data_IF_536486075309
#
_entry.id   IF_536486075309
#
_cell.length_a   1.000
_cell.length_b   1.000
_cell.length_c   1.000
_cell.angle_alpha   90.00
_cell.angle_beta   90.00
_cell.angle_gamma   90.00
#
_symmetry.space_group_name_H-M   'P 1'
#
loop_
_entity.id
_entity.type
_entity.pdbx_description
1 polymer ?
#
# COMPACT_ATOMS: atom_id res chain seq x y z
N UNK A 1 -7.74 38.44 -32.51
CA UNK A 1 -7.68 38.61 -30.75
C UNK A 1 -8.46 37.30 -30.16
N UNK A 2 -7.41 36.47 -29.12
CA UNK A 2 -8.07 35.45 -28.92
C UNK A 2 -8.65 35.66 -26.99
N UNK A 3 -9.69 35.25 -26.50
CA UNK A 3 -10.06 36.05 -25.02
C UNK A 3 -9.37 35.19 -24.30
N UNK A 4 -9.01 36.54 -23.03
CA UNK A 4 -8.21 35.96 -21.81
C UNK A 4 -8.60 34.81 -21.35
N UNK A 5 -9.58 34.57 -21.30
CA UNK A 5 -9.93 33.49 -20.10
C UNK A 5 -9.44 31.73 -20.74
N UNK A 6 -9.06 31.56 -22.10
CA UNK A 6 -8.74 30.72 -23.37
C UNK A 6 -6.92 30.34 -22.61
N UNK A 7 -6.32 31.39 -21.94
CA UNK A 7 -4.78 31.30 -21.49
C UNK A 7 -4.75 31.20 -20.42
N UNK A 8 -5.93 31.20 -19.43
CA UNK A 8 -5.90 30.54 -18.37
C UNK A 8 -6.37 29.00 -18.49
N UNK A 9 -7.18 28.42 -19.18
CA UNK A 9 -7.40 27.08 -19.42
C UNK A 9 -6.22 26.43 -20.18
N UNK A 10 -5.70 27.07 -21.26
CA UNK A 10 -5.05 26.20 -21.71
C UNK A 10 -3.33 26.18 -20.95
N UNK A 11 -3.28 27.38 -20.19
CA UNK A 11 -2.14 27.26 -18.97
C UNK A 11 -2.13 26.42 -17.85
N UNK A 12 -3.25 26.13 -16.98
CA UNK A 12 -3.11 24.98 -16.62
C UNK A 12 -2.88 23.54 -17.57
N UNK A 13 -3.36 23.29 -18.84
CA UNK A 13 -2.95 22.33 -18.89
C UNK A 13 -1.50 21.97 -19.84
N UNK A 14 -1.29 23.47 -20.31
CA UNK A 14 -0.02 22.86 -20.92
C UNK A 14 1.21 23.00 -19.55
N UNK A 15 1.22 23.34 -18.14
CA UNK A 15 1.89 23.09 -17.23
C UNK A 15 2.40 21.97 -16.97
N UNK A 16 2.37 21.08 -17.10
CA UNK A 16 2.18 19.36 -16.61
C UNK A 16 3.28 18.65 -17.94
N UNK A 17 4.03 19.38 -19.10
CA UNK A 17 5.28 18.91 -19.42
C UNK A 17 6.63 18.75 -18.87
N UNK A 18 6.70 18.19 -17.68
CA UNK A 18 8.11 17.93 -16.46
C UNK A 18 8.57 17.38 -18.26
N UNK A 19 9.28 17.35 -18.60
CA UNK A 19 10.19 16.34 -19.65
C UNK A 19 11.37 16.02 -18.70
N UNK A 20 10.50 14.92 -17.50
CA UNK A 20 11.89 13.89 -17.27
C UNK A 20 12.29 13.12 -18.57
N UNK A 21 13.80 13.43 -18.41
CA UNK A 21 14.80 12.79 -19.13
C UNK A 21 14.56 11.33 -18.18
N UNK A 22 14.53 10.45 -19.37
CA UNK A 22 14.54 9.39 -18.37
C UNK A 22 15.36 8.52 -17.53
N UNK A 23 15.66 8.67 -16.20
CA UNK A 23 16.51 8.57 -15.22
C UNK A 23 16.67 7.02 -15.79
N UNK A 24 17.20 6.50 -16.04
CA UNK A 24 17.83 4.85 -15.83
C UNK A 24 17.28 4.76 -14.60
N UNK A 25 16.28 4.30 -14.00
CA UNK A 25 15.88 3.61 -12.86
C UNK A 25 17.11 2.89 -12.11
N UNK A 26 17.95 3.87 -11.04
CA UNK A 26 18.37 3.85 -9.97
C UNK A 26 18.06 3.06 -9.19
N UNK A 27 18.50 1.84 -8.96
CA UNK A 27 17.92 0.92 -7.74
C UNK A 27 17.81 1.87 -7.10
N UNK A 28 16.27 1.41 -6.22
CA UNK A 28 16.33 2.14 -4.87
C UNK A 28 17.63 1.72 -3.74
N UNK A 29 17.90 2.99 -3.38
CA UNK A 29 19.63 2.60 -1.95
C UNK A 29 18.78 1.67 -0.81
N UNK A 30 18.07 1.74 -0.59
CA UNK A 30 17.42 0.46 0.49
C UNK A 30 17.64 -0.68 0.06
N UNK A 31 16.98 -0.88 -1.61
CA UNK A 31 17.25 -2.72 -2.09
C UNK A 31 18.56 -3.11 -2.17
N UNK A 32 19.67 -2.03 -2.52
CA UNK A 32 21.13 -2.89 -2.33
C UNK A 32 22.00 -2.57 -1.10
N UNK A 33 21.05 -1.46 0.08
CA UNK A 33 21.55 -1.98 1.17
C UNK A 33 21.23 -3.10 1.91
N UNK A 34 20.18 -3.79 1.53
CA UNK A 34 19.85 -4.91 2.09
C UNK A 34 19.79 -5.86 1.41
N UNK A 35 20.02 -5.87 -0.01
CA UNK A 35 21.40 -7.16 -0.74
C UNK A 35 22.67 -7.35 -0.23
N UNK A 36 23.20 -6.04 -0.03
CA UNK A 36 24.67 -6.09 0.61
C UNK A 36 24.40 -6.98 1.99
N UNK A 37 23.42 -6.16 2.78
CA UNK A 37 23.62 -7.11 4.37
C UNK A 37 22.75 -8.54 3.90
N UNK A 38 22.50 -9.15 3.30
CA UNK A 38 21.91 -10.27 2.67
C UNK A 38 23.30 -11.34 2.85
N UNK A 39 23.95 -10.53 1.75
CA UNK A 39 25.53 -11.35 1.05
C UNK A 39 26.58 -11.27 2.29
N UNK A 40 26.82 -9.96 2.97
CA UNK A 40 27.32 -10.10 4.20
C UNK A 40 26.93 -11.18 5.42
N UNK A 41 25.68 -11.42 5.61
CA UNK A 41 24.96 -12.58 6.35
C UNK A 41 25.14 -13.84 6.20
N UNK A 42 25.07 -14.35 4.54
CA UNK A 42 25.63 -15.74 4.17
C UNK A 42 27.28 -15.37 4.00
N UNK A 43 27.94 -14.75 3.75
CA UNK A 43 29.37 -14.46 3.90
C UNK A 43 29.91 -15.42 5.73
N UNK A 44 29.47 -14.50 6.52
CA UNK A 44 29.51 -14.77 7.56
C UNK A 44 29.43 -16.09 8.25
N UNK A 45 27.83 -16.57 7.77
CA UNK A 45 27.67 -17.75 8.15
C UNK A 45 29.01 -19.27 6.93
N UNK A 46 29.30 -19.04 6.04
CA UNK A 46 30.52 -19.75 5.25
C UNK A 46 31.61 -19.62 5.74
N UNK A 47 32.05 -18.50 6.53
CA UNK A 47 33.28 -18.16 6.83
C UNK A 47 33.41 -19.15 8.49
N UNK A 48 31.98 -18.88 9.09
CA UNK A 48 31.69 -19.62 10.15
C UNK A 48 31.65 -21.43 10.19
N UNK A 49 31.02 -21.73 9.16
CA UNK A 49 31.31 -22.88 8.53
C UNK A 49 32.99 -23.74 8.30
N UNK A 50 33.65 -22.94 7.89
CA UNK A 50 35.37 -23.15 7.97
C UNK A 50 36.06 -22.80 9.03
N UNK A 51 35.81 -22.29 9.39
CA UNK A 51 36.17 -21.60 10.75
C UNK A 51 36.68 -23.14 11.53
N UNK A 52 38.02 -23.11 12.56
CA UNK A 52 38.19 -23.56 13.17
C UNK A 52 37.91 -23.85 15.05
N UNK A 53 37.97 -24.40 15.66
CA UNK A 53 37.58 -24.77 17.10
C UNK A 53 38.30 -23.75 17.83
N UNK A 54 39.62 -23.17 17.46
CA UNK A 54 40.71 -22.14 18.16
C UNK A 54 40.03 -20.94 17.61
N UNK A 55 39.01 -20.73 16.50
CA UNK A 55 38.24 -19.64 15.70
C UNK A 55 37.02 -19.10 16.55
N UNK A 56 36.54 -19.99 16.80
CA UNK A 56 34.93 -19.47 17.28
C UNK A 56 35.24 -19.18 18.76
N UNK A 57 35.62 -18.06 18.95
CA UNK A 57 35.68 -17.39 20.92
C UNK A 57 34.45 -16.16 20.39
N UNK A 58 33.89 -16.39 21.94
CA UNK A 58 32.61 -15.54 22.17
C UNK A 58 33.14 -14.36 21.69
N UNK A 59 34.23 -13.67 21.70
CA UNK A 59 34.63 -12.24 20.88
C UNK A 59 34.52 -12.25 19.54
N UNK A 60 34.74 -13.29 18.93
CA UNK A 60 35.08 -13.37 17.27
C UNK A 60 33.49 -13.46 17.28
N UNK A 61 32.19 -14.07 17.75
CA UNK A 61 30.61 -14.14 17.46
C UNK A 61 30.24 -13.39 17.64
N UNK A 62 30.43 -12.62 18.80
CA UNK A 62 29.85 -10.96 18.88
C UNK A 62 30.38 -10.19 18.37
N UNK A 63 31.52 -10.26 17.40
CA UNK A 63 31.98 -9.22 16.34
C UNK A 63 31.36 -9.72 15.17
N UNK A 64 30.69 -10.82 14.71
CA UNK A 64 29.51 -11.11 13.75
C UNK A 64 28.74 -10.01 14.22
N UNK A 65 28.34 -10.44 15.12
CA UNK A 65 26.62 -9.03 15.28
C UNK A 65 26.95 -7.54 15.19
N UNK A 66 28.62 -7.13 15.43
CA UNK A 66 28.61 -5.80 15.31
C UNK A 66 28.37 -5.62 14.00
N UNK A 67 29.11 -6.27 13.36
CA UNK A 67 29.65 -5.62 12.07
C UNK A 67 28.28 -5.85 11.18
N UNK A 68 27.37 -6.70 11.44
CA UNK A 68 25.81 -6.80 10.22
C UNK A 68 25.10 -5.65 10.54
N UNK A 69 25.31 -5.10 12.35
CA UNK A 69 24.30 -4.35 12.95
C UNK A 69 24.77 -3.23 13.13
N UNK A 70 26.23 -2.74 12.78
CA UNK A 70 26.54 -1.46 12.19
C UNK A 70 26.22 -1.07 10.90
N UNK A 71 26.17 -2.22 10.08
CA UNK A 71 25.55 -1.87 8.68
C UNK A 71 23.99 -1.54 8.35
N UNK A 72 23.04 -2.66 9.27
CA UNK A 72 21.50 -1.99 9.30
C UNK A 72 21.58 -0.61 10.29
N UNK A 73 21.98 -0.26 11.21
CA UNK A 73 21.70 1.12 11.48
C UNK A 73 21.73 2.47 10.88
N UNK A 74 22.86 2.40 9.93
CA UNK A 74 22.79 2.67 8.53
C UNK A 74 21.84 3.11 7.63
N UNK A 75 20.78 2.41 7.63
CA UNK A 75 19.58 1.52 6.57
C UNK A 75 18.41 1.76 7.00
N UNK A 76 18.35 1.39 8.86
CA UNK A 76 17.23 0.92 9.61
C UNK A 76 16.11 2.20 9.38
N UNK A 77 16.64 3.84 9.16
CA UNK A 77 15.40 4.67 9.61
C UNK A 77 15.02 4.63 8.00
N UNK A 78 15.77 4.53 6.61
CA UNK A 78 14.94 4.31 5.72
C UNK A 78 14.03 3.06 5.31
N UNK A 79 14.30 1.96 5.91
CA UNK A 79 13.64 0.49 5.32
C UNK A 79 12.23 0.88 6.52
N UNK A 80 11.96 1.40 7.66
CA UNK A 80 11.24 1.57 8.68
C UNK A 80 10.34 2.62 8.08
N UNK A 81 10.21 3.69 7.57
CA UNK A 81 9.68 4.68 6.71
C UNK A 81 9.40 3.54 5.39
N UNK A 82 9.99 3.10 4.60
CA UNK A 82 9.47 2.61 3.34
C UNK A 82 8.60 0.97 3.51
N UNK A 83 8.90 0.20 4.24
CA UNK A 83 8.13 -0.83 4.62
C UNK A 83 8.41 -1.67 6.27
N UNK A 84 7.53 -0.56 7.10
CA UNK A 84 7.61 -0.64 8.76
C UNK A 84 7.35 -1.96 9.28
N UNK A 85 7.02 -3.12 8.04
CA UNK A 85 6.78 -4.65 8.51
C UNK A 85 8.21 -5.39 8.43
N UNK A 86 8.92 -4.90 7.28
CA UNK A 86 10.14 -6.07 7.02
C UNK A 86 11.52 -5.36 8.26
N UNK A 87 10.62 -4.13 8.34
CA UNK A 87 11.64 -3.58 9.11
C UNK A 87 11.78 -4.27 10.68
N UNK A 88 10.60 -4.46 11.26
CA UNK A 88 10.56 -5.15 12.66
C UNK A 88 10.71 -6.81 12.14
N UNK A 89 11.05 -7.49 11.01
CA UNK A 89 10.85 -8.95 10.75
C UNK A 89 12.21 -8.81 10.65
N UNK A 90 13.40 -7.73 10.17
CA UNK A 90 14.90 -7.65 9.95
C UNK A 90 15.03 -7.33 11.45
N UNK A 91 14.81 -6.56 12.52
CA UNK A 91 15.25 -6.36 13.96
C UNK A 91 14.74 -8.19 14.72
N UNK A 92 13.30 -8.56 14.63
CA UNK A 92 13.65 -9.31 15.28
C UNK A 92 14.92 -10.88 14.70
N UNK A 93 15.10 -10.81 13.38
CA UNK A 93 16.21 -11.78 13.06
C UNK A 93 17.78 -11.17 13.91
N UNK A 94 17.89 -10.17 13.83
CA UNK A 94 18.53 -9.32 14.59
C UNK A 94 18.81 -9.72 15.97
N UNK A 95 17.57 -9.63 16.74
CA UNK A 95 17.69 -9.91 18.23
C UNK A 95 17.68 -11.19 18.11
N UNK A 96 17.80 -12.43 17.45
CA UNK A 96 17.52 -13.97 17.16
C UNK A 96 19.33 -13.96 17.07
N UNK A 97 20.05 -13.43 16.40
CA UNK A 97 21.32 -13.26 16.52
C UNK A 97 21.99 -12.73 17.16
N UNK A 98 21.38 -11.80 18.08
CA UNK A 98 22.46 -11.51 19.00
C UNK A 98 22.14 -11.91 20.18
N UNK A 99 20.91 -13.14 20.60
CA UNK A 99 21.24 -14.02 21.67
C UNK A 99 22.10 -15.24 21.08
N UNK A 100 21.63 -15.99 19.88
CA UNK A 100 22.72 -16.64 19.58
C UNK A 100 24.23 -16.45 19.84
N UNK A 101 24.61 -15.43 19.17
CA UNK A 101 26.17 -14.81 19.37
C UNK A 101 26.32 -14.68 21.12
N UNK A 102 25.29 -14.38 21.87
CA UNK A 102 25.73 -13.64 23.35
C UNK A 102 25.70 -15.07 24.45
N UNK A 103 25.45 -16.13 23.89
CA UNK A 103 25.63 -17.24 24.82
C UNK A 103 27.10 -17.61 25.31
N UNK A 104 27.09 -17.81 26.84
CA UNK A 104 28.38 -18.61 27.44
C UNK A 104 29.30 -19.76 26.57
N UNK A 105 29.01 -20.36 25.39
CA UNK A 105 28.97 -21.69 25.00
C UNK A 105 28.22 -21.04 23.61
N UNK A 106 28.96 -20.45 22.67
CA UNK A 106 27.86 -20.22 21.21
C UNK A 106 28.01 -21.34 20.41
N UNK A 107 26.75 -21.95 20.04
CA UNK A 107 26.40 -22.95 19.20
C UNK A 107 26.14 -22.20 17.93
N UNK A 108 27.57 -23.35 17.35
CA UNK A 108 27.77 -22.86 15.65
C UNK A 108 26.59 -22.89 15.12
N UNK A 109 25.72 -24.20 15.13
CA UNK A 109 24.67 -24.20 14.29
C UNK A 109 23.67 -23.63 14.45
N UNK A 110 23.40 -22.88 15.79
CA UNK A 110 22.26 -21.76 15.99
C UNK A 110 22.75 -20.48 15.47
N UNK A 111 24.32 -20.01 15.60
CA UNK A 111 24.47 -18.54 14.59
C UNK A 111 24.55 -18.56 13.43
N UNK A 112 24.93 -19.84 12.55
CA UNK A 112 24.69 -20.32 11.57
C UNK A 112 22.91 -20.06 10.57
N UNK A 113 22.47 -20.40 11.86
CA UNK A 113 21.05 -20.83 11.18
C UNK A 113 20.22 -19.01 11.41
N UNK A 114 21.00 -18.33 12.87
CA UNK A 114 19.94 -17.04 12.53
C UNK A 114 20.65 -16.44 11.40
N UNK A 115 22.15 -16.38 11.14
CA UNK A 115 22.98 -15.70 9.77
C UNK A 115 21.79 -15.90 8.57
N UNK A 116 21.42 -17.04 8.40
CA UNK A 116 20.72 -17.38 7.18
C UNK A 116 19.12 -16.57 7.74
N UNK A 117 18.57 -16.76 8.46
CA UNK A 117 17.40 -16.25 8.64
C UNK A 117 17.35 -14.59 8.17
N UNK A 118 18.40 -14.25 8.98
CA UNK A 118 18.55 -12.55 8.91
C UNK A 118 18.90 -12.60 7.07
N UNK A 119 19.81 -13.29 6.44
CA UNK A 119 20.35 -13.12 5.09
C UNK A 119 18.70 -13.16 4.03
N UNK A 120 17.66 -14.12 4.51
CA UNK A 120 16.58 -14.67 3.91
C UNK A 120 15.59 -13.65 3.88
N UNK A 121 16.00 -12.99 4.88
CA UNK A 121 14.62 -11.92 5.73
C UNK A 121 15.68 -10.89 4.86
N UNK A 122 16.55 -10.41 4.71
CA UNK A 122 16.67 -9.33 4.17
C UNK A 122 16.71 -9.39 2.61
N UNK A 123 16.74 -10.37 2.05
CA UNK A 123 16.46 -10.74 0.93
C UNK A 123 14.77 -10.39 0.14
N UNK A 124 14.05 -10.96 1.01
CA UNK A 124 12.42 -10.79 1.33
C UNK A 124 12.01 -9.42 1.34
N UNK A 125 12.82 -8.19 2.28
CA UNK A 125 12.69 -7.18 2.65
C UNK A 125 13.14 -6.76 0.88
N UNK A 126 14.47 -6.90 0.31
CA UNK A 126 14.65 -6.09 -0.81
C UNK A 126 14.15 -6.45 -2.04
N UNK A 127 13.45 -7.73 -2.57
CA UNK A 127 12.38 -7.90 -3.48
C UNK A 127 10.95 -7.37 -3.08
N UNK A 128 10.38 -7.43 -1.98
CA UNK A 128 9.29 -6.29 -1.85
C UNK A 128 9.55 -4.62 -1.96
N UNK A 129 10.36 -4.38 -1.78
CA UNK A 129 10.46 -2.88 -1.74
C UNK A 129 10.87 -2.99 -3.52
N UNK A 130 11.64 -3.77 -3.99
CA UNK A 130 12.31 -4.13 -5.71
C UNK A 130 10.50 -3.81 -6.46
N UNK A 131 10.06 -5.04 -6.19
CA UNK A 131 8.72 -5.29 -6.69
C UNK A 131 7.80 -4.07 -5.89
N UNK A 132 7.51 -2.81 -5.41
CA UNK A 132 6.77 -1.91 -4.83
C UNK A 132 5.47 -2.69 -4.43
N UNK A 133 6.30 -3.34 -3.16
CA UNK A 133 5.14 -4.13 -2.79
C UNK A 133 4.30 -5.56 -2.92
N UNK A 134 4.52 -6.27 -3.69
CA UNK A 134 4.26 -7.05 -4.11
C UNK A 134 5.07 -8.61 -3.96
N UNK A 135 4.56 -8.68 -3.15
CA UNK A 135 5.42 -10.06 -2.43
C UNK A 135 5.55 -11.43 -3.27
N UNK A 136 7.09 -11.73 -3.68
CA UNK A 136 7.24 -12.69 -4.33
C UNK A 136 7.51 -13.77 -3.69
N UNK A 137 6.61 -14.81 -3.43
CA UNK A 137 7.25 -16.29 -3.22
C UNK A 137 6.33 -17.14 -2.82
N UNK A 138 5.38 -16.56 -1.75
CA UNK A 138 3.93 -17.74 -1.60
C UNK A 138 3.22 -18.34 -2.73
N UNK A 139 2.78 -18.98 -2.83
CA UNK A 139 1.60 -19.57 -3.57
C UNK A 139 0.44 -18.39 -3.32
N UNK A 140 0.15 -17.30 -4.48
CA UNK A 140 -0.53 -16.85 -4.40
C UNK A 140 -2.11 -16.72 -3.86
N UNK A 141 -2.14 -16.12 -2.52
CA UNK A 141 -3.41 -17.53 -1.72
C UNK A 141 -4.87 -15.92 -2.01
N UNK A 142 -5.75 -16.04 -2.27
CA UNK A 142 -6.74 -14.89 -2.54
C UNK A 142 -7.23 -14.64 -1.29
N UNK A 143 -7.57 -13.72 -0.98
CA UNK A 143 -8.59 -13.43 0.88
C UNK A 143 -9.23 -14.15 0.92
N UNK A 144 -10.38 -14.54 0.07
CA UNK A 144 -11.20 -15.96 0.73
C UNK A 144 -10.44 -17.57 0.68
N UNK A 145 -9.24 -17.90 -0.16
CA UNK A 145 -8.37 -19.03 0.31
C UNK A 145 -7.85 -18.69 1.64
N UNK A 146 -7.33 -17.72 2.23
CA UNK A 146 -6.67 -16.95 3.11
C UNK A 146 -7.25 -17.82 4.43
N UNK A 147 -8.71 -17.37 4.40
CA UNK A 147 -9.54 -16.90 5.32
C UNK A 147 -10.19 -18.74 5.30
N UNK A 148 -10.18 -19.07 4.66
CA UNK A 148 -10.63 -20.84 4.51
C UNK A 148 -9.75 -21.65 5.17
N UNK A 149 -8.18 -21.14 5.07
CA UNK A 149 -7.12 -22.02 5.89
C UNK A 149 -6.91 -21.94 7.51
N UNK A 150 -7.22 -20.19 7.75
CA UNK A 150 -7.62 -19.96 8.87
C UNK A 150 -8.73 -20.80 9.72
N UNK A 151 -9.86 -20.82 8.88
CA UNK A 151 -10.59 -21.90 9.31
C UNK A 151 -10.31 -23.34 9.47
N UNK A 152 -9.68 -23.48 8.63
CA UNK A 152 -9.02 -24.85 8.71
C UNK A 152 -8.04 -25.09 9.86
N UNK A 153 -7.36 -24.33 10.35
CA UNK A 153 -6.50 -24.29 11.61
C UNK A 153 -7.48 -24.34 13.07
N UNK A 154 -8.14 -23.26 12.68
CA UNK A 154 -9.51 -23.33 13.97
C UNK A 154 -9.50 -24.92 13.80
N UNK A 155 -10.39 -25.45 13.25
CA UNK A 155 -10.86 -26.95 12.89
C UNK A 155 -10.02 -27.79 13.72
N UNK A 156 -8.59 -28.36 13.22
CA UNK A 156 -7.53 -28.79 13.82
C UNK A 156 -6.81 -28.68 15.07
N UNK A 157 -7.21 -27.28 15.82
CA UNK A 157 -6.89 -27.70 17.13
C UNK A 157 -7.82 -28.17 18.12
N UNK A 158 -9.11 -28.57 17.44
CA UNK A 158 -9.93 -29.11 18.05
C UNK A 158 -9.75 -30.19 18.38
N UNK A 159 -9.39 -30.54 17.72
CA UNK A 159 -8.56 -32.22 17.46
C UNK A 159 -7.36 -33.10 18.33
N UNK A 160 -6.74 -31.05 19.14
CA UNK A 160 -5.49 -31.53 19.96
C UNK A 160 -4.60 -32.82 19.41
N UNK A 161 -4.26 -32.58 18.29
CA UNK A 161 -3.56 -33.51 17.48
C UNK A 161 -2.51 -32.37 16.83
N UNK A 162 -1.32 -31.99 17.25
CA UNK A 162 0.11 -31.85 17.02
C UNK A 162 -0.09 -31.99 15.24
N UNK A 163 0.28 -33.14 14.61
CA UNK A 163 0.27 -33.95 13.61
C UNK A 163 -0.54 -32.85 12.43
N UNK A 164 -1.49 -32.68 12.79
CA UNK A 164 -2.45 -32.05 11.95
C UNK A 164 -2.42 -30.32 12.14
N UNK A 165 -2.36 -29.86 13.74
CA UNK A 165 -2.13 -28.69 13.29
C UNK A 165 -0.72 -27.87 13.30
N UNK A 166 0.32 -28.14 13.31
CA UNK A 166 1.42 -28.18 12.91
C UNK A 166 1.24 -27.68 11.58
N UNK A 167 0.85 -28.38 10.19
CA UNK A 167 1.06 -28.16 8.75
C UNK A 167 -0.04 -26.64 8.35
N UNK A 168 -1.30 -26.85 9.41
CA UNK A 168 -2.48 -26.15 9.02
C UNK A 168 -1.62 -24.58 9.57
N UNK A 169 -0.86 -24.41 10.79
CA UNK A 169 -0.72 -23.46 11.13
C UNK A 169 0.58 -22.46 9.67
N UNK A 170 1.10 -23.84 9.93
CA UNK A 170 2.29 -23.55 8.69
C UNK A 170 1.83 -22.60 7.35
N UNK A 171 0.91 -23.17 6.84
CA UNK A 171 0.29 -22.75 5.81
C UNK A 171 -0.33 -21.33 5.83
N UNK A 172 -1.52 -21.09 7.31
CA UNK A 172 -1.18 -19.88 7.02
C UNK A 172 -0.69 -18.50 7.34
N UNK A 173 0.84 -18.80 8.31
CA UNK A 173 2.11 -18.61 8.43
C UNK A 173 2.23 -17.76 6.57
N UNK A 174 2.87 -19.17 6.23
CA UNK A 174 3.54 -19.00 4.63
C UNK A 174 2.38 -18.10 3.38
N UNK A 175 0.95 -18.05 3.97
CA UNK A 175 0.60 -17.47 2.93
C UNK A 175 -0.05 -15.97 3.75
N UNK A 176 0.46 -15.53 4.52
CA UNK A 176 -0.25 -14.33 5.67
C UNK A 176 1.01 -13.34 4.53
N UNK A 177 2.10 -12.89 4.05
CA UNK A 177 2.60 -11.81 3.20
C UNK A 177 1.49 -11.73 1.68
N UNK A 178 1.11 -12.77 1.28
CA UNK A 178 0.19 -12.42 0.31
C UNK A 178 -1.07 -11.66 0.48
N UNK A 179 -1.54 -11.47 1.72
CA UNK A 179 -3.04 -10.99 2.37
C UNK A 179 -2.60 -9.91 2.77
N UNK A 180 -1.60 -9.59 3.48
CA UNK A 180 -1.30 -8.74 4.91
C UNK A 180 -1.90 -7.00 4.26
N UNK A 181 -1.01 -6.81 2.70
CA UNK A 181 -1.06 -5.63 2.07
C UNK A 181 -2.56 -5.46 2.38
N UNK A 182 -3.61 -6.39 1.82
CA UNK A 182 -5.00 -6.09 1.53
C UNK A 182 -5.70 -5.75 3.12
N UNK A 183 -5.01 -5.87 4.53
CA UNK A 183 -5.74 -6.02 5.12
C UNK A 183 -5.19 -4.59 5.87
N UNK A 184 -3.81 -4.14 5.95
CA UNK A 184 -3.21 -3.14 6.16
C UNK A 184 -3.82 -1.61 5.63
N UNK A 185 -3.87 -2.03 4.32
CA UNK A 185 -4.36 -0.87 3.75
C UNK A 185 -5.92 -0.48 3.99
N UNK A 186 -6.72 -1.40 4.93
CA UNK A 186 -7.91 -0.94 5.30
C UNK A 186 -8.08 -1.03 6.62
N UNK A 187 -7.17 -1.69 7.35
CA UNK A 187 -7.26 -1.28 8.57
C UNK A 187 -5.61 -1.68 9.22
N UNK A 188 -4.99 -1.22 9.83
CA UNK A 188 -4.06 -0.94 10.60
C UNK A 188 -4.26 -1.92 11.56
N UNK A 189 -5.36 -1.58 12.44
CA UNK A 189 -5.70 -2.23 13.58
C UNK A 189 -5.89 -3.56 13.32
N UNK A 190 -6.54 -4.37 12.09
CA UNK A 190 -6.46 -5.43 12.00
C UNK A 190 -5.52 -6.37 11.90
N UNK A 191 -5.24 -5.73 11.09
CA UNK A 191 -3.31 -6.14 10.47
C UNK A 191 -2.37 -6.34 12.06
N UNK A 192 -2.14 -5.47 13.20
CA UNK A 192 -1.93 -5.85 14.35
C UNK A 192 -2.46 -6.37 15.00
N UNK A 193 -3.50 -6.94 15.05
CA UNK A 193 -4.50 -7.87 15.87
C UNK A 193 -3.96 -9.55 15.27
N UNK A 194 -3.83 -9.69 13.82
CA UNK A 194 -3.49 -10.53 13.54
C UNK A 194 -2.08 -11.49 13.62
N UNK A 195 -1.18 -10.21 13.36
CA UNK A 195 0.05 -10.68 13.88
C UNK A 195 0.45 -11.07 15.10
N UNK A 196 0.13 -10.18 15.84
CA UNK A 196 -0.05 -10.55 17.48
C UNK A 196 -0.97 -11.78 18.06
N UNK A 197 -1.49 -11.87 17.55
CA UNK A 197 -2.75 -13.70 17.34
C UNK A 197 -1.89 -14.23 16.62
N UNK A 198 -1.00 -14.37 15.41
CA UNK A 198 -0.30 -15.75 14.74
C UNK A 198 0.82 -15.77 15.70
N UNK A 199 1.85 -14.98 16.02
CA UNK A 199 2.93 -14.93 16.67
C UNK A 199 2.77 -15.52 17.96
N UNK A 200 1.31 -15.44 18.93
CA UNK A 200 0.65 -16.24 20.07
C UNK A 200 0.54 -17.45 20.13
N UNK A 201 -0.13 -18.04 18.59
CA UNK A 201 -0.43 -19.20 17.74
C UNK A 201 0.77 -20.26 17.88
N UNK A 202 1.52 -19.49 17.52
CA UNK A 202 2.95 -19.89 17.09
C UNK A 202 3.89 -20.52 18.64
N UNK A 203 4.02 -19.23 19.26
CA UNK A 203 4.17 -19.54 21.07
C UNK A 203 3.84 -20.58 21.74
N UNK A 204 1.88 -20.78 21.08
CA UNK A 204 1.76 -22.21 22.11
C UNK A 204 1.97 -23.20 21.80
N UNK A 205 2.06 -23.44 20.95
CA UNK A 205 3.14 -24.79 19.77
C UNK A 205 4.05 -25.12 20.40
N UNK A 206 4.33 -23.72 20.64
CA UNK A 206 6.58 -24.30 21.32
C UNK A 206 6.29 -24.48 22.46
N UNK A 207 5.08 -24.44 23.49
CA UNK A 207 5.62 -24.74 24.90
C UNK A 207 5.08 -26.54 25.25
N UNK A 208 6.14 -26.68 26.24
CA UNK A 208 5.64 -28.19 27.24
C UNK A 208 4.88 -28.41 28.28
N UNK A 209 3.97 -29.06 28.36
CA UNK A 209 3.22 -29.34 27.22
C UNK A 209 2.74 -27.92 26.60
N UNK A 210 1.58 -28.32 25.27
CA UNK A 210 1.30 -27.60 24.31
C UNK A 210 0.07 -26.82 25.24
N UNK A 211 0.15 -25.20 24.98
CA UNK A 211 -0.95 -24.28 25.74
C UNK A 211 -1.92 -24.62 24.55
N UNK A 212 -3.24 -25.54 24.46
CA UNK A 212 -4.13 -25.26 23.69
C UNK A 212 -5.30 -24.47 23.72
N UNK A 213 -5.44 -23.98 25.09
CA UNK A 213 -6.28 -22.98 25.16
C UNK A 213 -5.52 -21.36 24.58
N UNK A 214 -4.31 -21.37 24.61
CA UNK A 214 -3.70 -20.30 24.32
C UNK A 214 -3.94 -20.34 22.80
N UNK A 215 -3.12 -21.39 21.89
CA UNK A 215 -4.13 -21.79 20.89
C UNK A 215 -5.18 -21.93 19.82
N UNK A 216 -6.03 -22.54 21.15
CA UNK A 216 -7.63 -21.49 20.13
C UNK A 216 -8.22 -20.47 20.38
N UNK A 217 -7.69 -20.07 21.36
CA UNK A 217 -8.05 -18.73 21.73
C UNK A 217 -7.30 -17.90 20.56
N UNK A 218 -6.05 -17.72 19.80
CA UNK A 218 -5.69 -17.16 18.98
C UNK A 218 -6.03 -17.18 17.78
N UNK A 219 -6.10 -18.36 17.48
CA UNK A 219 -6.59 -19.05 16.07
C UNK A 219 -8.27 -18.28 15.82
N UNK A 220 -8.85 -18.46 16.98
CA UNK A 220 -10.28 -17.81 16.67
C UNK A 220 -10.37 -16.65 16.67
N UNK A 221 -9.09 -15.47 17.12
CA UNK A 221 -9.29 -14.17 16.94
C UNK A 221 -8.54 -13.78 15.71
N UNK A 222 -8.00 -14.23 15.19
CA UNK A 222 -7.26 -14.41 13.99
C UNK A 222 -8.50 -14.44 12.75
N UNK A 223 -8.66 -15.82 12.81
CA UNK A 223 -10.82 -16.02 12.23
C UNK A 223 -11.63 -14.50 12.12
N UNK A 224 -11.46 -14.17 13.63
CA UNK A 224 -12.45 -13.08 13.27
C UNK A 224 -12.45 -11.83 12.90
N UNK A 225 -10.96 -11.32 13.40
CA UNK A 225 -10.36 -10.28 12.33
C UNK A 225 -10.09 -10.41 11.03
N UNK A 226 -10.17 -11.62 10.45
CA UNK A 226 -9.42 -11.76 8.74
C UNK A 226 -10.95 -11.58 8.16
N UNK A 227 -12.51 -12.58 8.69
CA UNK A 227 -13.37 -12.92 8.37
C UNK A 227 -14.27 -11.21 7.06
N UNK A 228 -14.21 -10.00 7.84
CA UNK A 228 -14.85 -8.61 7.58
C UNK A 228 -13.90 -8.73 5.85
N UNK A 229 -12.58 -9.42 5.48
CA UNK A 229 -11.99 -9.08 4.91
C UNK A 229 -11.94 -10.24 2.98
N UNK A 230 -12.78 -10.59 3.71
CA UNK A 230 -13.05 -11.59 2.59
C UNK A 230 -14.16 -11.72 2.14
N UNK A 231 -15.01 -10.59 2.62
CA UNK A 231 -16.42 -9.60 1.71
C UNK A 231 -15.86 -9.13 0.71
N UNK A 232 -15.41 -9.11 -0.26
CA UNK A 232 -15.27 -9.05 -1.61
C UNK A 232 -16.95 -7.91 -1.35
N UNK A 233 -17.24 -7.07 -1.55
CA UNK A 233 -17.81 -6.28 -2.53
C UNK A 233 -17.59 -6.39 -3.63
N UNK A 234 -18.29 -7.27 -4.17
CA UNK A 234 -18.78 -7.62 -5.81
C UNK A 234 -18.83 -6.25 -6.45
N UNK A 235 -18.63 -5.53 -6.17
CA UNK A 235 -18.50 -4.67 -7.49
C UNK A 235 -19.40 -5.02 -8.82
N UNK A 236 -20.60 -5.65 -9.26
CA UNK A 236 -21.05 -5.75 -10.38
C UNK A 236 -20.90 -5.32 -11.51
N UNK A 237 -21.27 -5.58 -12.76
CA UNK A 237 -20.67 -4.69 -13.93
C UNK A 237 -22.18 -4.25 -13.97
N UNK A 238 -23.48 -4.18 -13.17
CA UNK A 238 -24.55 -3.29 -13.17
C UNK A 238 -24.35 -2.42 -11.90
N UNK A 239 -23.44 -2.29 -11.18
CA UNK A 239 -23.23 -1.05 -10.36
C UNK A 239 -22.67 -0.25 -11.05
N UNK A 240 -21.56 -0.80 -11.69
CA UNK A 240 -20.54 0.07 -12.27
C UNK A 240 -21.58 0.67 -13.74
N UNK A 241 -22.25 0.25 -13.97
CA UNK A 241 -22.98 0.79 -15.26
C UNK A 241 -24.15 1.71 -14.77
N UNK A 242 -24.39 1.60 -13.58
CA UNK A 242 -25.49 2.15 -12.75
C UNK A 242 -25.02 3.62 -12.80
N UNK A 243 -23.49 3.61 -11.99
CA UNK A 243 -23.02 5.04 -11.90
C UNK A 243 -22.54 5.78 -13.40
N UNK A 244 -22.19 5.45 -14.55
CA UNK A 244 -21.87 5.67 -15.64
C UNK A 244 -23.13 6.22 -16.46
N UNK A 245 -24.45 5.37 -15.90
CA UNK A 245 -25.16 5.70 -16.70
C UNK A 245 -26.11 6.98 -16.42
N UNK A 246 -25.75 7.13 -14.81
CA UNK A 246 -26.28 8.56 -14.38
C UNK A 246 -25.34 9.23 -14.74
N UNK A 247 -24.70 9.65 -14.84
CA UNK A 247 -23.46 10.56 -14.95
C UNK A 247 -23.79 11.13 -16.11
N UNK A 248 -23.90 9.98 -17.48
CA UNK A 248 -24.19 10.79 -18.96
C UNK A 248 -25.61 10.82 -19.10
N UNK A 249 -26.73 10.72 -17.99
CA UNK A 249 -27.75 11.00 -18.41
C UNK A 249 -27.87 12.21 -17.63
N UNK A 250 -26.95 13.15 -16.75
CA UNK A 250 -26.93 14.19 -16.13
C UNK A 250 -26.46 14.97 -16.99
N UNK A 251 -25.24 14.84 -17.84
CA UNK A 251 -24.39 15.32 -18.86
C UNK A 251 -25.12 15.85 -19.87
N UNK A 252 -26.05 14.99 -20.32
CA UNK A 252 -27.16 14.79 -21.89
C UNK A 252 -27.89 16.07 -20.66
N UNK A 253 -28.97 16.05 -19.97
CA UNK A 253 -29.81 16.82 -19.47
C UNK A 253 -29.44 17.92 -19.72
N UNK A 254 -28.12 18.50 -19.15
CA UNK A 254 -27.55 19.73 -19.05
C UNK A 254 -27.31 20.34 -20.97
N UNK A 255 -26.82 19.41 -21.39
CA UNK A 255 -26.71 19.85 -22.88
C UNK A 255 -27.87 20.06 -23.54
N UNK A 256 -28.97 19.41 -23.64
CA UNK A 256 -30.51 19.38 -23.46
C UNK A 256 -31.17 20.52 -23.21
N UNK A 257 -30.90 20.91 -22.23
CA UNK A 257 -31.26 22.11 -21.45
C UNK A 257 -30.99 23.07 -22.08
N UNK A 258 -29.22 23.37 -22.03
CA UNK A 258 -28.85 24.38 -22.83
C UNK A 258 -29.33 24.31 -24.46
N UNK A 259 -29.29 23.69 -25.16
CA UNK A 259 -29.87 23.37 -26.50
C UNK A 259 -31.17 24.30 -26.33
N UNK A 260 -32.53 23.95 -25.70
CA UNK A 260 -34.13 24.10 -25.37
C UNK A 260 -34.04 25.72 -25.09
N UNK A 261 -32.91 25.98 -24.28
CA UNK A 261 -32.78 27.60 -23.95
C UNK A 261 -32.16 28.55 -25.34
N UNK A 262 -31.12 27.83 -25.97
CA UNK A 262 -30.94 28.52 -27.64
C UNK A 262 -32.20 28.62 -28.27
N UNK A 263 -32.99 27.60 -28.64
CA UNK A 263 -34.05 27.05 -29.03
C UNK A 263 -34.93 28.26 -28.61
N UNK A 264 -35.78 28.58 -27.47
CA UNK A 264 -36.25 29.12 -26.92
C UNK A 264 -36.27 30.88 -26.92
N UNK A 265 -34.82 31.25 -27.09
CA UNK A 265 -34.34 32.50 -26.78
C UNK A 265 -34.38 32.82 -28.34
N UNK A 266 -34.38 32.17 -29.54
CA UNK A 266 -34.29 32.66 -31.06
C UNK A 266 -32.50 32.50 -31.26
N UNK A 267 -31.72 31.71 -30.49
CA UNK A 267 -30.53 32.22 -30.60
C UNK A 267 -29.92 30.78 -31.33
N UNK A 268 -30.28 30.43 -32.57
CA UNK A 268 -30.20 28.97 -32.84
C UNK A 268 -28.78 28.87 -33.33
N UNK A 269 -28.14 29.87 -33.79
CA UNK A 269 -26.53 30.28 -34.12
C UNK A 269 -25.65 29.83 -33.80
N UNK A 270 -26.36 29.91 -31.88
CA UNK A 270 -25.18 29.48 -31.14
C UNK A 270 -24.98 28.23 -30.35
N UNK A 271 -25.81 27.66 -31.37
CA UNK A 271 -25.94 25.92 -30.99
C UNK A 271 -24.97 25.34 -31.45
N UNK A 272 -23.95 25.71 -32.11
CA UNK A 272 -22.28 25.44 -32.68
C UNK A 272 -21.20 25.21 -31.50
N UNK A 273 -21.74 26.49 -30.80
CA UNK A 273 -20.67 26.85 -29.45
C UNK A 273 -20.94 25.45 -28.59
N UNK A 274 -22.28 25.06 -28.56
CA UNK A 274 -22.69 23.76 -27.15
C UNK A 274 -22.22 22.69 -27.97
N UNK A 275 -21.89 22.44 -29.19
CA UNK A 275 -21.30 21.23 -29.85
C UNK A 275 -19.86 21.10 -29.45
N UNK A 276 -19.42 22.45 -30.06
CA UNK A 276 -17.98 22.64 -29.74
C UNK A 276 -17.69 22.31 -27.88
N UNK A 277 -18.22 22.57 -27.20
CA UNK A 277 -18.03 22.60 -26.02
C UNK A 277 -17.95 21.16 -25.49
N UNK A 278 -19.05 20.66 -25.76
CA UNK A 278 -19.35 19.24 -25.38
C UNK A 278 -18.37 18.75 -26.24
N UNK A 279 -17.95 18.28 -27.13
CA UNK A 279 -16.91 17.60 -27.70
C UNK A 279 -15.39 17.85 -27.41
N UNK A 280 -14.98 19.30 -26.91
CA UNK A 280 -14.20 19.29 -26.25
C UNK A 280 -13.85 18.95 -24.99
N UNK A 281 -14.99 19.31 -24.26
CA UNK A 281 -15.01 18.28 -22.70
C UNK A 281 -14.95 17.22 -22.56
N UNK A 282 -15.57 16.63 -23.77
CA UNK A 282 -15.28 14.84 -24.18
C UNK A 282 -13.84 14.55 -24.52
N UNK A 283 -13.44 14.86 -25.36
CA UNK A 283 -11.63 14.67 -25.37
C UNK A 283 -10.95 15.17 -24.60
N UNK A 284 -11.71 16.53 -23.53
CA UNK A 284 -10.42 16.67 -22.81
C UNK A 284 -10.48 15.42 -21.14
N UNK A 285 -11.67 14.94 -21.12
CA UNK A 285 -12.02 14.05 -20.57
C UNK A 285 -11.20 13.02 -20.64
N UNK A 286 -10.99 12.25 -21.58
CA UNK A 286 -10.48 11.23 -22.04
C UNK A 286 -8.83 11.63 -21.76
N UNK A 287 -8.83 12.79 -22.18
CA UNK A 287 -7.10 13.17 -22.19
C UNK A 287 -6.53 13.15 -20.50
N UNK A 288 -7.73 13.62 -20.16
CA UNK A 288 -7.17 13.92 -18.15
C UNK A 288 -7.43 12.20 -17.78
N UNK A 289 -8.16 11.05 -18.30
CA UNK A 289 -8.07 9.89 -17.79
C UNK A 289 -7.12 9.34 -18.13
N UNK A 290 -6.13 9.64 -19.38
CA UNK A 290 -4.82 8.48 -19.92
C UNK A 290 -3.92 9.52 -18.71
N UNK A 291 -3.91 10.57 -19.00
CA UNK A 291 -2.84 11.35 -17.78
C UNK A 291 -2.90 11.16 -16.60
N UNK A 292 -3.99 10.96 -16.07
CA UNK A 292 -4.01 10.35 -14.93
C UNK A 292 -3.47 8.59 -14.44
N UNK A 293 -3.57 8.32 -15.40
CA UNK A 293 -3.49 6.25 -15.74
C UNK A 293 -2.05 6.24 -15.61
N UNK A 294 -1.23 7.49 -16.69
CA UNK A 294 0.07 7.18 -16.91
C UNK A 294 0.77 8.09 -15.92
N UNK A 295 0.20 8.78 -14.69
CA UNK A 295 0.65 9.44 -13.89
C UNK A 295 0.78 7.90 -12.42
N UNK A 296 -0.54 7.70 -12.27
CA UNK A 296 -0.28 6.37 -11.33
C UNK A 296 0.42 5.23 -11.57
N UNK A 297 0.58 4.91 -13.02
CA UNK A 297 1.34 3.74 -13.34
C UNK A 297 2.60 4.36 -13.30
N UNK A 298 2.98 5.30 -12.94
CA UNK A 298 4.53 5.91 -12.42
C UNK A 298 4.43 6.08 -11.45
N UNK A 299 3.92 6.33 -10.27
CA UNK A 299 3.86 6.77 -8.65
C UNK A 299 3.23 5.14 -7.60
N UNK A 300 2.43 4.36 -8.57
CA UNK A 300 2.29 2.99 -7.83
C UNK A 300 3.46 2.61 -7.08
N UNK A 301 5.04 3.17 -7.23
CA UNK A 301 5.92 2.47 -6.36
C UNK A 301 6.18 3.25 -5.02
N UNK A 302 4.94 3.15 -3.99
CA UNK A 302 5.41 3.16 -2.71
C UNK A 302 5.56 4.52 -2.14
N UNK A 303 6.90 5.69 -2.54
CA UNK A 303 7.26 6.74 -2.31
C UNK A 303 6.51 7.87 -2.10
N UNK A 304 5.36 8.19 -2.24
CA UNK A 304 4.41 9.68 -3.25
C UNK A 304 3.28 9.67 -2.74
N UNK A 305 3.06 8.68 -1.69
CA UNK A 305 1.39 8.81 -1.42
C UNK A 305 0.99 9.72 -1.06
N UNK A 306 2.19 10.30 0.05
CA UNK A 306 1.72 11.60 0.97
C UNK A 306 1.75 12.74 0.07
N UNK A 307 2.33 12.93 -1.08
CA UNK A 307 2.48 13.75 -2.29
C UNK A 307 1.41 13.69 -2.43
N UNK A 308 0.75 12.78 -3.20
CA UNK A 308 -0.21 12.69 -3.95
C UNK A 308 -1.61 13.25 -3.30
N UNK A 309 -1.56 12.64 -1.76
CA UNK A 309 -2.69 12.72 -0.85
C UNK A 309 -3.00 14.52 -0.57
N UNK A 310 -1.67 15.06 -0.28
CA UNK A 310 -1.19 16.47 -0.24
C UNK A 310 -1.95 17.46 -1.64
N UNK A 311 -1.36 16.95 -3.24
CA UNK A 311 -1.84 17.85 -4.11
C UNK A 311 -3.00 17.48 -4.10
N UNK A 312 -3.50 16.27 -3.84
CA UNK A 312 -5.44 16.22 -4.25
C UNK A 312 -5.74 17.09 -2.99
N UNK A 313 -5.52 17.10 -2.25
CA UNK A 313 -6.16 17.93 -1.04
C UNK A 313 -6.17 19.69 -1.57
N UNK A 314 -4.81 20.16 -2.12
CA UNK A 314 -5.04 21.59 -2.63
C UNK A 314 -5.60 21.74 -3.48
N UNK A 315 -5.92 20.82 -4.42
CA UNK A 315 -6.79 20.96 -5.94
C UNK A 315 -7.87 20.96 -4.78
N UNK A 316 -8.25 20.07 -4.38
CA UNK A 316 -9.68 20.08 -3.97
C UNK A 316 -10.06 21.43 -3.04
N UNK A 317 -9.38 22.00 -2.17
CA UNK A 317 -9.82 22.96 -1.42
C UNK A 317 -9.90 24.66 -2.43
N UNK A 318 -8.80 24.12 -3.40
CA UNK A 318 -8.52 25.40 -4.65
C UNK A 318 -9.99 25.62 -5.10
N UNK A 319 -10.28 24.23 -5.46
CA UNK A 319 -11.89 24.07 -6.09
C UNK A 319 -13.18 24.58 -5.14
N UNK A 320 -13.10 24.17 -4.10
CA UNK A 320 -13.71 24.86 -2.84
C UNK A 320 -14.06 26.42 -3.09
N UNK A 321 -12.74 27.11 -2.95
CA UNK A 321 -13.13 28.27 -2.83
C UNK A 321 -13.45 29.03 -4.26
N UNK A 322 -12.68 28.21 -4.96
CA UNK A 322 -13.71 28.56 -6.09
C UNK A 322 -14.67 28.71 -6.81
N UNK A 323 -15.52 27.73 -6.36
CA UNK A 323 -17.24 27.96 -6.25
C UNK A 323 -17.88 28.77 -5.08
N UNK A 324 -16.94 28.74 -3.95
CA UNK A 324 -17.47 29.72 -3.05
C UNK A 324 -17.40 30.81 -3.53
N UNK A 325 -16.25 31.46 -4.21
CA UNK A 325 -16.52 32.64 -4.49
C UNK A 325 -17.15 32.80 -6.04
N UNK A 326 -17.30 32.27 -6.37
CA UNK A 326 -18.46 31.89 -8.01
C UNK A 326 -19.89 32.26 -7.39
N UNK A 327 -20.11 31.70 -6.35
CA UNK A 327 -21.36 31.48 -5.96
C UNK A 327 -21.51 33.14 -4.74
N UNK A 328 -20.35 33.24 -4.14
CA UNK A 328 -20.67 34.65 -3.68
C UNK A 328 -20.60 35.62 -4.56
N UNK A 329 -20.18 35.80 -5.01
CA UNK A 329 -20.30 36.79 -6.76
C UNK A 329 -21.33 36.93 -7.70
N UNK A 330 -21.97 35.86 -7.53
CA UNK A 330 -23.12 35.66 -8.28
C UNK A 330 -24.79 35.94 -7.73
N UNK A 331 -24.09 35.48 -6.43
CA UNK A 331 -25.43 35.52 -5.37
C UNK A 331 -25.77 37.72 -5.32
N UNK A 332 -26.90 38.09 -6.20
CA UNK A 332 -26.94 39.41 -6.32
C UNK A 332 -27.61 39.94 -5.21
N UNK A 333 -26.93 40.73 -4.76
CA UNK A 333 -27.79 42.08 -3.90
C UNK A 333 -27.83 43.00 -4.85
N UNK A 334 -27.92 42.55 -6.24
CA UNK A 334 -28.89 43.72 -7.20
C UNK A 334 -29.86 43.66 -7.61
N UNK A 335 -30.36 42.38 -7.50
CA UNK A 335 -31.89 42.12 -7.60
C UNK A 335 -32.78 42.21 -6.74
N UNK A 336 -32.12 42.28 -5.42
CA UNK A 336 -32.93 43.09 -3.87
C UNK A 336 -32.86 44.24 -3.76
N UNK A 337 -31.86 45.34 -4.22
CA UNK A 337 -32.00 46.28 -4.69
C UNK A 337 -32.47 47.03 -6.05
N UNK A 338 -33.13 46.44 -7.05
CA UNK A 338 -33.87 46.88 -7.85
C UNK A 338 -35.65 46.89 -7.37
N UNK A 339 -35.86 45.58 -6.42
CA UNK A 339 -37.05 45.64 -5.90
C UNK A 339 -37.36 46.90 -5.06
N UNK A 340 -36.75 47.18 -4.09
CA UNK A 340 -36.98 48.43 -3.32
C UNK A 340 -36.76 49.48 -4.07
N UNK A 341 -35.85 49.62 -5.00
CA UNK A 341 -35.67 50.79 -5.66
C UNK A 341 -37.34 51.60 -6.71
N UNK A 342 -37.38 50.44 -7.02
CA UNK A 342 -38.88 50.34 -7.63
C UNK A 342 -40.43 50.22 -7.11
N UNK A 343 -40.14 50.43 -5.17
CA UNK A 343 -41.29 50.13 -4.82
C UNK A 343 -40.98 51.32 -3.47
N UNK A 344 -39.93 52.01 -3.77
CA UNK A 344 -40.15 53.51 -2.61
C UNK A 344 -40.14 54.76 -4.29
#
# INVERSE_FOLDING_TARGET
>A
MMPRWLHIVLLVVLALTVTATPAQAEEAPEVVALENLAVAAETAGVKLESATSADLTPAAMTQIYATLHDAWEEMEDGIADAYPHGYMELEQEFDALHVAVGTAQPDRAAVAGALAGLAHEAMDVAHYLENGGESSGATAVDMNEYVAQVAAVVAAVETRNLDAVTPALDAIVTAWPSVEGAVATKSATAYGAIEGELGRALRAVETEPVDWAMLASATAEIQREIAPFAQTQTYTLFDAAVIILREGLEALLIVAALLAFLVRTDNHDKRRWIWLGTTAGLVTSIAVAFALQALFSRIAAGRNREVIEGITGLVAAAMLFYVSYWLHSKASLKGWRQFIDDNT
#
